data_IF_162078878496
#
_entry.id   IF_162078878496
#
_cell.length_a   1.000
_cell.length_b   1.000
_cell.length_c   1.000
_cell.angle_alpha   90.00
_cell.angle_beta   90.00
_cell.angle_gamma   90.00
#
_symmetry.space_group_name_H-M   'P 1'
#
loop_
_entity.id
_entity.type
_entity.pdbx_description
1 polymer ?
#
# COMPACT_ATOMS: atom_id res chain seq x y z
N UNK A 1 -13.61 59.13 -3.79
CA UNK A 1 -13.64 58.05 -5.10
C UNK A 1 -11.80 57.90 -4.64
N UNK A 2 -11.34 58.52 -4.40
CA UNK A 2 -9.60 57.47 -4.52
C UNK A 2 -9.25 56.85 -3.11
N UNK A 3 -9.85 57.32 -1.91
CA UNK A 3 -9.67 56.27 -0.51
C UNK A 3 -10.56 55.24 -0.87
N UNK A 4 -11.46 54.96 -1.12
CA UNK A 4 -12.25 53.48 -0.97
C UNK A 4 -11.47 52.53 -2.36
N UNK A 5 -10.46 53.10 -3.47
CA UNK A 5 -9.92 52.03 -4.65
C UNK A 5 -8.75 51.76 -3.76
N UNK A 6 -8.29 52.81 -3.03
CA UNK A 6 -6.97 52.61 -2.17
C UNK A 6 -6.90 51.29 -1.44
N UNK A 7 -8.51 51.49 -0.02
CA UNK A 7 -8.90 49.84 1.02
C UNK A 7 -9.06 48.91 0.10
N UNK A 8 -10.15 49.31 -1.03
CA UNK A 8 -10.07 47.69 -1.74
C UNK A 8 -8.90 47.27 -2.78
N UNK A 9 -7.82 48.12 -2.96
CA UNK A 9 -6.76 47.50 -3.32
C UNK A 9 -5.71 46.68 -2.64
N UNK A 10 -6.02 47.53 -1.05
CA UNK A 10 -5.32 46.77 -0.28
C UNK A 10 -5.48 45.69 0.54
N UNK A 11 -6.97 45.03 0.68
CA UNK A 11 -8.23 44.29 1.09
C UNK A 11 -7.93 43.11 -0.17
N UNK A 12 -7.68 43.55 -1.31
CA UNK A 12 -7.31 42.09 -2.57
C UNK A 12 -6.21 41.96 -2.30
N UNK A 13 -5.18 42.87 -1.77
CA UNK A 13 -3.57 42.00 -1.90
C UNK A 13 -3.81 41.24 -0.47
N UNK A 14 -3.77 42.08 0.96
CA UNK A 14 -3.87 41.19 1.72
C UNK A 14 -5.13 39.96 1.36
N UNK A 15 -5.94 39.39 0.82
CA UNK A 15 -6.70 38.29 0.09
C UNK A 15 -5.76 37.50 -0.29
N UNK A 16 -5.12 37.51 -1.84
CA UNK A 16 -4.01 37.53 -1.97
C UNK A 16 -2.74 36.91 -1.15
N UNK A 17 -2.01 37.77 -0.43
CA UNK A 17 -1.42 36.92 -0.04
C UNK A 17 -1.74 36.10 1.75
N UNK A 18 -2.84 36.23 1.89
CA UNK A 18 -3.86 35.21 2.61
C UNK A 18 -3.56 34.08 2.05
N UNK A 19 -4.31 34.49 0.55
CA UNK A 19 -4.08 32.58 -0.21
C UNK A 19 -2.45 32.45 -0.89
N UNK A 20 -1.67 32.91 -0.71
CA UNK A 20 -0.32 32.62 -0.84
C UNK A 20 0.20 32.10 0.31
N UNK A 21 -0.02 32.62 1.46
CA UNK A 21 0.01 31.77 2.67
C UNK A 21 -0.35 30.34 2.89
N UNK A 22 -0.90 29.44 2.39
CA UNK A 22 -0.92 28.06 2.57
C UNK A 22 0.25 27.67 3.51
N UNK A 23 0.32 27.97 4.68
CA UNK A 23 1.00 27.37 6.02
C UNK A 23 -0.08 26.01 5.95
N UNK A 24 0.43 25.21 5.06
CA UNK A 24 -0.45 23.33 5.59
C UNK A 24 0.79 23.41 6.89
N UNK A 25 -0.64 23.77 8.05
CA UNK A 25 -0.14 23.84 9.36
C UNK A 25 0.10 22.55 9.56
N UNK A 26 1.37 22.17 10.28
CA UNK A 26 1.97 20.33 10.27
C UNK A 26 0.60 20.22 11.43
N UNK A 27 -0.10 18.84 11.52
CA UNK A 27 -0.12 18.42 12.11
C UNK A 27 0.33 17.82 13.11
N UNK A 28 -0.56 18.17 14.24
CA UNK A 28 0.24 17.67 16.11
C UNK A 28 0.83 16.15 15.85
N UNK A 29 2.12 15.51 16.06
CA UNK A 29 2.41 14.00 16.37
C UNK A 29 1.50 13.34 17.05
N UNK A 30 0.67 12.70 16.43
CA UNK A 30 -0.22 11.72 17.35
C UNK A 30 0.07 11.32 18.30
N UNK A 31 -0.64 10.56 19.06
CA UNK A 31 0.05 9.03 20.25
C UNK A 31 -1.44 8.27 20.26
N UNK A 32 -1.10 7.26 19.54
CA UNK A 32 -2.52 6.07 19.02
C UNK A 32 -2.43 5.18 20.02
N UNK A 33 -3.78 5.34 20.52
CA UNK A 33 -3.60 4.06 22.07
C UNK A 33 -3.09 2.40 21.61
N UNK A 34 -2.94 2.37 20.37
CA UNK A 34 -2.33 0.99 20.46
C UNK A 34 -1.21 0.68 21.30
N UNK A 35 -1.17 -0.36 21.11
CA UNK A 35 0.42 -1.17 21.99
C UNK A 35 1.77 -1.08 21.03
N UNK A 36 1.38 -1.42 19.16
CA UNK A 36 2.17 -1.03 18.81
C UNK A 36 1.82 -0.42 17.06
N UNK A 37 1.81 0.58 16.84
CA UNK A 37 1.86 1.41 15.69
C UNK A 37 3.16 1.51 14.85
N UNK A 38 2.35 2.01 12.97
CA UNK A 38 3.57 2.72 12.22
C UNK A 38 2.87 2.98 11.18
N UNK A 39 3.17 4.20 10.48
CA UNK A 39 2.76 4.89 9.31
C UNK A 39 4.11 4.74 8.12
N UNK A 40 3.71 4.29 7.13
CA UNK A 40 4.52 4.26 6.08
C UNK A 40 4.63 4.92 4.41
N UNK A 41 5.25 5.39 4.13
CA UNK A 41 5.06 5.26 2.58
C UNK A 41 5.10 4.27 1.55
N UNK A 42 4.17 3.34 1.22
CA UNK A 42 3.77 2.33 0.28
C UNK A 42 4.92 2.09 -0.68
N UNK A 43 5.33 3.57 -1.45
CA UNK A 43 6.20 2.83 -2.56
C UNK A 43 7.94 2.89 -2.09
N UNK A 44 7.92 3.48 -0.76
CA UNK A 44 9.39 3.43 -0.51
C UNK A 44 9.93 2.81 0.89
N UNK A 45 8.81 2.15 1.45
CA UNK A 45 8.84 1.88 3.12
C UNK A 45 9.18 2.28 3.78
N UNK A 46 9.36 4.00 3.41
CA UNK A 46 10.08 5.34 4.65
C UNK A 46 8.80 5.32 5.41
N UNK A 47 9.45 4.98 7.19
CA UNK A 47 8.67 4.97 8.08
C UNK A 47 8.23 6.77 8.60
N UNK A 48 7.46 6.83 8.62
CA UNK A 48 7.07 8.23 8.60
C UNK A 48 6.63 8.54 10.55
N UNK A 49 5.95 7.28 10.47
CA UNK A 49 5.79 7.58 12.48
C UNK A 49 5.41 5.90 12.81
N UNK A 50 6.69 5.83 14.04
CA UNK A 50 6.42 4.31 14.44
C UNK A 50 5.94 5.07 16.58
N UNK A 51 5.37 3.59 16.48
CA UNK A 51 5.20 3.10 18.44
C UNK A 51 5.57 2.05 17.98
N UNK A 52 6.49 1.19 19.30
CA UNK A 52 6.98 0.09 19.10
C UNK A 52 6.97 -0.81 17.87
N UNK A 53 7.18 -0.39 16.80
CA UNK A 53 6.83 -0.85 15.56
C UNK A 53 7.76 -2.47 15.35
N UNK A 54 8.63 -2.59 16.01
CA UNK A 54 9.20 -3.86 16.20
C UNK A 54 8.74 -5.06 17.33
N UNK A 55 7.75 -4.43 18.42
CA UNK A 55 7.16 -5.12 19.55
C UNK A 55 6.79 -6.81 18.57
N UNK A 56 7.37 -7.61 18.79
CA UNK A 56 6.26 -8.74 18.77
C UNK A 56 5.02 -9.12 18.84
N UNK A 57 3.73 -9.11 18.37
CA UNK A 57 2.34 -8.83 18.96
C UNK A 57 1.90 -10.19 18.22
N UNK A 58 0.47 -10.78 19.00
CA UNK A 58 -0.69 -10.92 18.05
C UNK A 58 -1.19 -10.25 17.18
N UNK A 59 -1.32 -10.79 15.66
CA UNK A 59 -1.89 -10.03 14.95
C UNK A 59 -3.83 -10.20 14.12
N UNK A 60 -3.78 -11.26 14.68
CA UNK A 60 -5.36 -11.67 14.49
C UNK A 60 -5.57 -12.23 12.67
N UNK A 61 -7.02 -12.02 13.04
CA UNK A 61 -6.80 -11.98 11.34
C UNK A 61 -5.91 -11.38 9.89
N UNK A 62 -5.28 -10.32 10.76
CA UNK A 62 -4.91 -9.49 9.61
C UNK A 62 -3.28 -10.57 9.00
N UNK A 63 -3.72 -11.43 9.40
CA UNK A 63 -3.12 -12.56 8.77
C UNK A 63 -3.57 -13.30 7.62
N UNK A 64 -4.14 -12.87 7.37
CA UNK A 64 -5.30 -12.96 6.03
C UNK A 64 -5.08 -11.94 4.87
N UNK A 65 -3.72 -11.17 5.19
CA UNK A 65 -3.19 -10.64 4.57
C UNK A 65 -2.46 -11.85 3.19
N UNK A 66 -1.47 -12.17 4.49
CA UNK A 66 -0.46 -13.12 3.61
C UNK A 66 -0.75 -14.22 2.94
N UNK A 67 -2.30 -14.51 3.47
CA UNK A 67 -3.32 -15.95 2.72
C UNK A 67 -3.74 -15.11 1.62
N UNK A 68 -4.17 -14.04 1.24
CA UNK A 68 -4.80 -14.20 0.37
C UNK A 68 -3.65 -13.67 -0.79
N UNK A 69 -2.35 -12.85 -0.56
CA UNK A 69 -1.24 -12.67 -1.06
C UNK A 69 -0.84 -14.04 -2.35
N UNK A 70 -0.57 -15.35 -1.17
CA UNK A 70 -0.08 -16.93 -1.80
C UNK A 70 -1.28 -17.15 -2.32
N UNK A 71 -2.54 -16.85 -2.13
CA UNK A 71 -3.92 -17.59 -2.80
C UNK A 71 -3.47 -16.93 -4.07
N UNK A 72 -3.25 -15.68 -4.33
CA UNK A 72 -3.58 -14.73 -6.01
C UNK A 72 -2.16 -15.90 -6.51
N UNK A 73 -0.91 -15.69 -5.66
CA UNK A 73 0.60 -15.85 -6.59
C UNK A 73 0.26 -17.50 -7.26
N UNK A 74 -0.36 -18.15 -6.05
CA UNK A 74 -1.06 -19.77 -6.86
C UNK A 74 -1.74 -19.65 -8.43
N UNK A 75 -1.98 -18.58 -8.39
CA UNK A 75 -3.15 -18.70 -9.87
C UNK A 75 -4.36 -19.47 -9.91
N UNK A 76 -4.43 -19.93 -10.93
CA UNK A 76 -6.45 -20.13 -11.41
C UNK A 76 -7.62 -19.84 -10.44
N UNK A 77 -7.60 -18.04 -10.58
CA UNK A 77 -8.14 -17.63 -9.58
C UNK A 77 -9.88 -18.10 -9.57
N UNK A 78 -9.87 -18.56 -11.08
CA UNK A 78 -11.46 -18.28 -11.71
C UNK A 78 -12.10 -19.96 -12.17
N UNK A 79 -11.15 -21.38 -11.67
CA UNK A 79 -11.61 -22.57 -11.63
C UNK A 79 -12.31 -22.45 -10.24
N UNK A 80 -13.27 -23.66 -10.40
CA UNK A 80 -14.39 -24.14 -9.69
C UNK A 80 -13.65 -25.28 -9.00
N UNK A 81 -14.08 -25.45 -7.88
CA UNK A 81 -13.43 -26.73 -6.93
C UNK A 81 -14.75 -26.66 -5.68
N UNK A 82 -14.72 -28.26 -5.63
CA UNK A 82 -15.06 -28.08 -4.27
C UNK A 82 -14.50 -28.19 -3.14
N UNK A 83 -15.06 -27.72 -1.88
CA UNK A 83 -14.62 -27.38 -0.72
C UNK A 83 -14.23 -28.45 0.19
N UNK A 84 -13.33 -28.52 0.63
CA UNK A 84 -12.40 -29.71 1.96
C UNK A 84 -13.75 -29.31 2.80
N UNK A 85 -14.25 -30.39 3.20
CA UNK A 85 -15.57 -30.44 4.32
C UNK A 85 -14.77 -30.43 5.72
N UNK A 86 -13.43 -30.73 5.95
CA UNK A 86 -13.06 -30.43 7.51
C UNK A 86 -12.30 -29.28 7.24
N UNK A 87 -11.54 -28.77 6.50
CA UNK A 87 -10.51 -27.45 6.40
C UNK A 87 -11.85 -26.20 6.99
N UNK A 88 -13.31 -26.47 6.31
CA UNK A 88 -14.26 -25.35 6.61
C UNK A 88 -14.76 -25.63 8.19
N UNK A 89 -14.83 -26.50 8.53
CA UNK A 89 -15.28 -26.70 10.01
C UNK A 89 -13.86 -25.94 11.25
N UNK A 90 -14.04 -24.26 11.52
CA UNK A 90 -13.39 -23.89 11.56
C UNK A 90 -14.70 -22.75 12.57
N UNK A 91 -13.74 -22.48 14.00
CA UNK A 91 -14.82 -21.52 14.33
C UNK A 91 -14.41 -19.93 14.10
N UNK A 92 -15.07 -19.12 14.75
CA UNK A 92 -15.26 -17.62 14.50
C UNK A 92 -16.07 -16.59 12.95
N UNK A 93 -15.28 -15.84 12.52
CA UNK A 93 -15.79 -15.56 11.54
C UNK A 93 -15.94 -16.18 10.02
N UNK A 94 -17.01 -16.16 9.49
CA UNK A 94 -17.47 -16.89 8.56
C UNK A 94 -17.76 -16.43 7.03
N UNK A 95 -17.40 -16.92 5.55
CA UNK A 95 -17.81 -16.47 4.79
C UNK A 95 -19.34 -17.12 4.13
N UNK A 96 -19.67 -18.45 5.05
CA UNK A 96 -20.90 -19.01 4.73
C UNK A 96 -20.40 -20.56 4.27
N UNK A 97 -19.39 -21.24 3.76
CA UNK A 97 -19.21 -22.22 3.31
C UNK A 97 -19.89 -23.63 3.57
N UNK A 98 -20.09 -24.14 3.24
CA UNK A 98 -20.77 -25.98 3.65
C UNK A 98 -20.31 -26.79 2.43
N UNK A 99 -20.52 -28.07 3.23
CA UNK A 99 -20.14 -29.30 2.76
C UNK A 99 -20.76 -29.41 1.30
N UNK A 100 -19.95 -29.84 0.29
CA UNK A 100 -20.25 -29.76 -0.85
C UNK A 100 -20.69 -28.25 -1.64
N UNK A 101 -19.96 -27.11 -1.07
CA UNK A 101 -19.81 -26.22 -1.75
C UNK A 101 -18.92 -25.88 -2.68
N UNK A 102 -18.95 -25.68 -4.41
CA UNK A 102 -18.62 -25.43 -5.28
C UNK A 102 -18.29 -23.89 -5.16
N UNK A 103 -16.76 -23.62 -5.63
CA UNK A 103 -16.10 -22.28 -4.95
C UNK A 103 -15.13 -21.69 -6.22
N UNK A 104 -15.01 -20.95 -6.07
CA UNK A 104 -13.23 -20.73 -6.84
C UNK A 104 -12.62 -19.54 -6.03
N UNK A 105 -11.01 -19.89 -6.22
CA UNK A 105 -10.24 -18.89 -5.47
C UNK A 105 -10.69 -17.36 -4.82
N UNK A 106 -10.76 -16.86 -6.21
CA UNK A 106 -11.38 -15.76 -5.66
C UNK A 106 -12.24 -15.41 -5.38
N UNK A 107 -13.61 -16.02 -5.28
CA UNK A 107 -14.63 -16.21 -4.19
C UNK A 107 -13.96 -16.11 -3.06
N UNK A 108 -13.07 -16.93 -2.56
CA UNK A 108 -12.26 -17.36 -1.57
C UNK A 108 -11.38 -15.90 -0.84
N UNK A 109 -11.00 -15.18 -1.50
CA UNK A 109 -9.97 -13.78 -1.91
C UNK A 109 -10.77 -12.92 -1.19
N UNK A 110 -12.63 -12.54 -1.56
CA UNK A 110 -13.68 -12.03 -1.03
C UNK A 110 -14.04 -12.66 0.44
N UNK A 111 -13.95 -13.84 0.78
CA UNK A 111 -14.47 -14.45 1.60
C UNK A 111 -13.54 -14.23 2.62
N UNK A 112 -12.48 -14.12 2.88
CA UNK A 112 -11.31 -14.25 3.77
C UNK A 112 -11.07 -12.34 3.99
N UNK A 113 -11.20 -11.56 3.02
CA UNK A 113 -11.07 -10.02 3.42
C UNK A 113 -12.24 -9.25 3.66
N UNK A 114 -13.38 -9.51 3.43
CA UNK A 114 -14.62 -8.89 3.81
C UNK A 114 -15.11 -8.88 4.55
N UNK A 115 -15.59 -10.43 5.02
CA UNK A 115 -16.38 -10.46 6.28
C UNK A 115 -15.43 -11.45 7.05
N UNK A 116 -14.08 -11.72 6.74
CA UNK A 116 -12.59 -12.14 7.58
C UNK A 116 -13.26 -13.68 7.82
N UNK A 117 -13.73 -14.73 6.66
CA UNK A 117 -14.15 -16.08 6.72
C UNK A 117 -12.48 -16.72 7.15
N UNK A 118 -12.62 -17.36 8.01
CA UNK A 118 -11.86 -18.13 8.35
C UNK A 118 -11.67 -19.69 7.21
N UNK A 119 -12.82 -19.88 7.49
CA UNK A 119 -13.56 -20.94 6.87
C UNK A 119 -12.87 -20.68 5.15
N UNK A 120 -12.81 -19.85 4.85
CA UNK A 120 -12.35 -19.07 3.28
C UNK A 120 -10.96 -19.04 3.27
N UNK A 121 -10.35 -18.99 4.17
CA UNK A 121 -9.00 -19.18 4.83
C UNK A 121 -8.69 -20.35 4.78
N UNK A 122 -8.83 -21.77 5.37
CA UNK A 122 -8.55 -23.26 5.29
C UNK A 122 -8.65 -23.48 4.12
N UNK A 123 -9.85 -23.47 3.39
CA UNK A 123 -10.30 -23.60 2.28
C UNK A 123 -9.40 -23.10 1.32
N UNK A 124 -8.53 -21.87 1.32
CA UNK A 124 -7.85 -21.41 0.36
C UNK A 124 -6.16 -21.97 0.43
N UNK A 125 -5.79 -22.62 1.49
CA UNK A 125 -4.94 -22.94 1.87
C UNK A 125 -5.13 -24.56 1.63
N UNK A 126 -5.83 -25.12 1.76
CA UNK A 126 -6.07 -26.68 1.27
C UNK A 126 -6.23 -26.42 -0.27
N UNK A 127 -6.71 -25.53 -1.11
CA UNK A 127 -7.04 -25.80 -2.73
C UNK A 127 -5.56 -25.47 -2.95
N UNK A 128 -4.53 -24.58 -2.18
CA UNK A 128 -3.37 -24.30 -2.95
C UNK A 128 -2.63 -25.30 -2.89
N UNK A 129 -2.27 -25.93 -1.06
CA UNK A 129 -1.38 -26.76 -0.77
C UNK A 129 -1.85 -27.99 -0.45
N UNK A 130 -2.82 -28.52 -0.48
CA UNK A 130 -3.24 -29.68 -0.07
C UNK A 130 -3.94 -29.65 1.12
N UNK A 131 -3.18 -29.22 2.01
CA UNK A 131 -3.27 -28.91 3.91
C UNK A 131 -2.97 -27.98 4.45
N UNK A 132 -3.41 -27.56 5.30
CA UNK A 132 -3.63 -25.98 6.19
C UNK A 132 -2.03 -25.61 6.46
N UNK A 133 -0.96 -27.32 7.01
CA UNK A 133 0.01 -27.17 7.49
C UNK A 133 1.23 -26.77 6.71
N UNK A 134 1.06 -27.68 5.01
CA UNK A 134 1.79 -27.31 4.22
C UNK A 134 1.63 -25.58 4.08
N UNK A 135 0.66 -25.03 3.84
CA UNK A 135 0.27 -23.60 3.55
C UNK A 135 1.03 -22.94 4.48
N UNK A 136 1.12 -23.31 6.12
CA UNK A 136 1.57 -21.92 6.76
C UNK A 136 2.89 -22.18 6.39
N UNK A 137 3.78 -23.74 5.96
CA UNK A 137 5.22 -23.69 5.66
C UNK A 137 5.57 -22.60 4.30
N UNK A 138 4.53 -22.69 3.29
CA UNK A 138 4.97 -21.56 2.82
C UNK A 138 4.56 -20.22 3.19
N UNK A 139 3.20 -20.41 3.84
CA UNK A 139 3.39 -18.33 4.68
C UNK A 139 4.68 -18.06 5.28
N UNK A 140 5.43 -19.29 6.16
CA UNK A 140 6.76 -18.62 6.59
C UNK A 140 7.91 -18.39 5.64
N UNK A 141 7.71 -19.09 4.80
CA UNK A 141 8.73 -19.27 3.49
C UNK A 141 8.79 -17.59 2.76
N UNK A 142 7.29 -17.70 2.65
CA UNK A 142 7.22 -15.70 1.73
C UNK A 142 7.21 -15.12 3.05
N UNK A 143 7.24 -14.90 4.46
CA UNK A 143 7.87 -13.89 5.30
C UNK A 143 9.45 -13.77 5.16
N UNK A 144 10.05 -15.31 5.10
CA UNK A 144 11.49 -15.02 5.05
C UNK A 144 11.95 -14.55 3.42
N UNK A 145 11.58 -14.52 2.64
CA UNK A 145 11.70 -14.15 1.38
C UNK A 145 11.18 -12.48 1.02
N UNK A 146 10.47 -12.14 1.70
CA UNK A 146 9.70 -10.83 2.08
C UNK A 146 11.28 -9.77 2.88
N UNK A 147 11.76 -10.67 3.49
CA UNK A 147 12.57 -9.53 4.81
C UNK A 147 11.49 -10.00 6.20
N UNK A 148 10.75 -10.35 6.12
CA UNK A 148 9.64 -9.91 7.38
C UNK A 148 10.50 -10.89 8.61
N UNK A 149 11.51 -10.68 9.26
CA UNK A 149 12.22 -11.56 10.36
C UNK A 149 11.74 -11.76 11.77
N UNK A 150 10.39 -11.00 12.08
CA UNK A 150 10.24 -11.11 13.29
C UNK A 150 8.36 -11.51 12.97
N UNK A 151 8.32 -12.37 11.90
CA UNK A 151 7.04 -12.37 11.64
C UNK A 151 6.96 -14.02 11.71
N UNK A 152 5.84 -15.07 12.28
CA UNK A 152 5.70 -16.54 12.19
C UNK A 152 3.90 -16.81 12.09
N UNK A 153 3.62 -17.20 11.34
CA UNK A 153 2.37 -18.40 11.22
C UNK A 153 2.14 -19.41 11.98
N UNK A 154 1.05 -19.57 12.16
CA UNK A 154 0.84 -21.07 12.64
C UNK A 154 -0.99 -21.50 11.86
N UNK A 155 -1.38 -19.94 11.71
CA UNK A 155 -2.28 -21.04 10.90
C UNK A 155 -3.00 -19.74 9.68
N UNK A 156 -3.72 -20.09 8.91
CA UNK A 156 -3.60 -19.60 7.34
C UNK A 156 -4.83 -18.17 7.88
N UNK A 157 -5.76 -18.34 9.01
CA UNK A 157 -7.03 -17.57 9.31
C UNK A 157 -6.60 -16.62 10.34
N UNK A 158 -5.22 -16.93 11.24
CA UNK A 158 -4.47 -15.70 11.93
C UNK A 158 -5.37 -15.99 13.52
N UNK A 159 -6.35 -17.45 14.19
CA UNK A 159 -6.45 -18.01 15.34
C UNK A 159 -5.40 -18.36 15.99
N UNK A 160 -5.23 -17.91 17.13
CA UNK A 160 -4.01 -18.13 18.06
C UNK A 160 -4.46 -18.70 19.36
N UNK A 161 -5.62 -19.39 19.89
CA UNK A 161 -5.96 -20.02 21.00
C UNK A 161 -5.21 -20.48 21.86
N UNK A 162 -4.78 -21.53 21.06
CA UNK A 162 -3.63 -22.20 21.52
C UNK A 162 -2.29 -22.04 21.49
N UNK A 163 -1.79 -21.23 20.93
CA UNK A 163 -0.18 -20.86 20.67
C UNK A 163 0.29 -19.33 21.25
N UNK A 164 1.41 -19.39 21.32
CA UNK A 164 2.17 -17.78 21.24
C UNK A 164 3.35 -17.73 20.22
N UNK A 165 3.18 -18.45 19.50
CA UNK A 165 4.12 -18.95 18.03
C UNK A 165 3.22 -18.12 17.16
N UNK A 166 2.27 -17.80 16.98
CA UNK A 166 1.35 -17.01 16.06
C UNK A 166 1.71 -15.31 15.59
N UNK A 167 2.53 -14.70 15.90
CA UNK A 167 3.17 -13.55 15.90
C UNK A 167 4.12 -12.27 14.90
N UNK A 168 3.39 -11.64 14.77
CA UNK A 168 4.54 -10.16 13.54
C UNK A 168 4.74 -8.90 14.60
N UNK A 169 4.85 -8.30 13.43
CA UNK A 169 5.33 -6.59 14.27
C UNK A 169 4.14 -5.40 13.59
N UNK A 170 4.38 -4.39 14.12
CA UNK A 170 3.68 -3.58 12.80
C UNK A 170 4.54 -2.96 11.85
N UNK A 171 5.77 -3.43 11.77
CA UNK A 171 6.66 -3.07 10.93
C UNK A 171 6.53 -3.91 9.98
N UNK A 172 6.44 -5.26 10.09
CA UNK A 172 6.60 -6.31 9.64
C UNK A 172 5.06 -6.73 8.30
N UNK A 173 4.07 -6.79 9.38
CA UNK A 173 2.87 -6.51 8.89
C UNK A 173 2.96 -4.76 7.29
N UNK A 174 3.58 -3.91 7.94
CA UNK A 174 3.17 -2.70 7.25
C UNK A 174 3.56 -2.95 5.62
N UNK A 175 5.37 -3.35 5.68
CA UNK A 175 6.01 -4.29 4.22
C UNK A 175 5.06 -5.05 3.81
N UNK A 176 4.67 -6.45 4.89
CA UNK A 176 3.39 -6.96 4.17
C UNK A 176 2.56 -6.64 3.31
N UNK A 177 1.82 -5.36 3.73
CA UNK A 177 0.79 -4.98 3.26
C UNK A 177 1.30 -3.97 2.08
N UNK A 178 2.58 -3.42 2.21
CA UNK A 178 2.52 -2.97 0.89
C UNK A 178 2.81 -3.47 -0.10
N UNK A 179 3.28 -4.76 0.30
CA UNK A 179 3.80 -5.72 -1.11
C UNK A 179 2.38 -6.46 -1.56
N UNK A 180 1.59 -6.64 -0.64
CA UNK A 180 0.33 -6.72 -1.08
C UNK A 180 -0.69 -6.00 -1.96
N UNK A 181 -0.45 -4.89 -1.55
CA UNK A 181 -1.16 -3.77 -2.05
C UNK A 181 -0.42 -3.68 -3.43
N UNK A 182 0.59 -3.90 -4.06
CA UNK A 182 1.16 -3.73 -5.45
C UNK A 182 0.52 -4.89 -6.71
N UNK A 183 -0.25 -5.93 -5.89
CA UNK A 183 -1.21 -6.59 -6.56
C UNK A 183 -2.54 -6.13 -6.88
N UNK A 184 -3.02 -6.12 -8.05
CA UNK A 184 -3.84 -5.04 -8.48
C UNK A 184 -4.70 -5.99 -8.19
N UNK A 185 -5.21 -7.61 -8.17
CA UNK A 185 -6.49 -8.17 -7.63
C UNK A 185 -6.72 -7.98 -6.16
N UNK A 186 -5.52 -8.12 -5.33
CA UNK A 186 -5.24 -7.83 -3.81
C UNK A 186 -6.31 -6.39 -3.48
N UNK A 187 -5.52 -5.56 -4.60
CA UNK A 187 -6.25 -4.17 -4.11
C UNK A 187 -7.66 -4.09 -4.59
N UNK A 188 -8.20 -4.52 -5.84
CA UNK A 188 -9.44 -4.48 -6.23
C UNK A 188 -10.16 -5.36 -4.41
N UNK A 189 -10.04 -6.71 -4.83
CA UNK A 189 -10.72 -7.47 -2.99
C UNK A 189 -11.05 -6.84 -2.14
N UNK A 190 -9.98 -6.07 -1.29
CA UNK A 190 -9.52 -5.36 -0.54
C UNK A 190 -10.05 -3.81 -0.22
N UNK A 191 -10.46 -3.33 -1.16
CA UNK A 191 -11.36 -2.02 -1.28
C UNK A 191 -12.47 -2.10 -1.82
N UNK A 192 -13.02 -3.40 -1.94
CA UNK A 192 -14.50 -3.97 -2.06
C UNK A 192 -15.28 -3.56 -0.94
N UNK A 193 -16.32 -2.66 -0.98
CA UNK A 193 -17.55 -2.61 0.10
C UNK A 193 -18.43 -3.79 0.70
N UNK A 194 -18.90 -4.04 -0.58
CA UNK A 194 -19.97 -5.22 -0.27
C UNK A 194 -20.16 -5.80 -2.23
N UNK A 195 -20.21 -7.49 -2.65
CA UNK A 195 -20.37 -8.23 -2.94
C UNK A 195 -21.07 -9.39 -3.08
N UNK A 196 -22.29 -9.65 -3.98
CA UNK A 196 -22.65 -10.80 -4.02
C UNK A 196 -22.01 -11.88 -4.74
N UNK A 197 -21.71 -13.09 -4.75
CA UNK A 197 -21.37 -14.27 -4.93
C UNK A 197 -22.40 -15.12 -5.38
N UNK A 198 -21.84 -16.01 -6.63
CA UNK A 198 -23.05 -17.03 -6.71
C UNK A 198 -21.68 -18.58 -6.60
N UNK A 199 -22.16 -19.27 -5.95
CA UNK A 199 -21.59 -20.40 -5.42
C UNK A 199 -21.85 -21.31 -6.97
N UNK A 200 -21.08 -22.54 -6.99
CA UNK A 200 -21.38 -23.06 -8.57
C UNK A 200 -23.15 -24.04 -7.92
N UNK A 201 -23.68 -24.24 -7.47
CA UNK A 201 -24.89 -24.18 -7.16
C UNK A 201 -25.94 -23.26 -7.54
N UNK A 202 -25.00 -22.19 -7.98
CA UNK A 202 -25.79 -20.81 -7.79
C UNK A 202 -26.85 -20.39 -6.69
N UNK A 203 -26.27 -20.65 -5.60
CA UNK A 203 -26.53 -20.05 -4.08
C UNK A 203 -25.75 -18.72 -4.10
N UNK A 204 -26.44 -17.49 -3.84
CA UNK A 204 -26.20 -16.51 -3.54
C UNK A 204 -25.46 -16.41 -2.48
N UNK A 205 -24.39 -15.80 -2.26
CA UNK A 205 -23.60 -15.25 -0.86
C UNK A 205 -22.97 -13.92 -1.34
N UNK A 206 -23.83 -13.11 -0.03
CA UNK A 206 -23.78 -11.37 0.10
C UNK A 206 -22.39 -11.65 1.41
N UNK A 207 -21.37 -10.99 0.40
CA UNK A 207 -20.10 -10.88 1.87
C UNK A 207 -20.10 -8.36 1.53
N UNK A 208 -19.93 -8.39 2.87
CA UNK A 208 -19.66 -7.00 3.53
C UNK A 208 -18.18 -6.88 3.90
N UNK A 209 -17.33 -5.74 4.02
CA UNK A 209 -16.21 -5.45 4.15
C UNK A 209 -16.59 -5.18 5.76
N UNK A 210 -15.67 -5.60 6.69
CA UNK A 210 -15.74 -5.22 8.18
C UNK A 210 -15.03 -3.93 8.54
N UNK A 211 -14.05 -3.83 7.20
CA UNK A 211 -13.24 -2.15 7.38
C UNK A 211 -14.11 -0.86 7.12
N UNK A 212 -14.57 -0.15 8.35
CA UNK A 212 -15.26 1.12 8.22
C UNK A 212 -14.91 2.29 7.96
N UNK A 213 -13.29 1.94 7.85
CA UNK A 213 -12.55 3.15 7.37
C UNK A 213 -12.45 3.47 5.70
N UNK A 214 -13.23 2.39 4.57
CA UNK A 214 -13.85 2.77 3.53
C UNK A 214 -14.71 3.32 3.24
N UNK A 215 -15.14 3.48 4.20
CA UNK A 215 -17.03 5.05 4.33
C UNK A 215 -16.33 5.68 4.97
N UNK A 216 -15.60 5.83 6.40
CA UNK A 216 -15.45 6.58 6.98
C UNK A 216 -14.13 7.94 7.10
N UNK A 217 -13.30 7.69 6.17
CA UNK A 217 -12.09 7.99 6.11
C UNK A 217 -11.77 8.06 4.73
N UNK A 218 -11.66 9.64 3.95
CA UNK A 218 -11.18 9.83 2.73
C UNK A 218 -9.87 9.26 2.11
N UNK A 219 -10.00 8.48 0.62
CA UNK A 219 -8.94 7.86 0.28
C UNK A 219 -8.73 6.43 0.78
N UNK A 220 -9.14 6.03 1.98
CA UNK A 220 -8.73 3.97 2.04
C UNK A 220 -9.20 3.55 1.27
N UNK A 221 -8.39 2.65 0.88
CA UNK A 221 -8.69 1.91 -0.66
C UNK A 221 -8.70 0.42 0.16
N UNK A 222 -8.36 0.02 1.59
CA UNK A 222 -7.86 -0.97 2.33
C UNK A 222 -7.73 -1.16 4.08
N UNK A 223 -6.85 -2.17 4.41
CA UNK A 223 -6.82 -3.59 3.67
C UNK A 223 -7.51 -4.28 4.63
N UNK A 224 -7.18 -4.39 5.95
CA UNK A 224 -7.79 -5.83 6.96
C UNK A 224 -8.15 -5.83 8.21
N UNK A 225 -9.19 -6.16 8.86
CA UNK A 225 -9.61 -5.51 10.02
C UNK A 225 -9.21 -6.77 11.07
N UNK A 226 -8.58 -7.66 12.52
CA UNK A 226 -8.48 -8.77 13.09
C UNK A 226 -8.65 -8.40 14.60
N UNK A 227 -9.47 -9.01 14.93
CA UNK A 227 -9.81 -9.69 16.39
C UNK A 227 -9.21 -10.68 16.87
N UNK A 228 -8.86 -10.95 18.06
CA UNK A 228 -8.99 -12.33 19.13
C UNK A 228 -8.89 -11.77 20.35
N UNK A 229 -9.21 -12.62 21.73
CA UNK A 229 -9.04 -11.81 22.68
C UNK A 229 -7.60 -11.84 23.07
N UNK A 230 -7.23 -12.39 22.67
CA UNK A 230 -5.40 -12.06 23.05
C UNK A 230 -4.80 -11.00 22.47
N UNK A 231 -5.20 -11.08 20.82
CA UNK A 231 -4.69 -10.12 20.35
C UNK A 231 -5.00 -8.74 20.55
N UNK A 232 -6.32 -8.55 20.79
CA UNK A 232 -7.17 -7.32 21.11
C UNK A 232 -7.47 -6.78 19.45
N UNK A 233 -7.86 -5.59 19.35
CA UNK A 233 -8.10 -4.81 18.13
C UNK A 233 -6.77 -4.67 17.04
N UNK A 234 -6.59 -5.34 16.54
CA UNK A 234 -5.51 -5.43 14.80
C UNK A 234 -5.97 -4.27 14.09
N UNK A 235 -5.40 -3.47 12.92
CA UNK A 235 -5.99 -3.24 11.46
C UNK A 235 -4.56 -2.92 10.97
N UNK A 236 -4.47 -3.21 9.94
CA UNK A 236 -3.44 -2.87 8.37
C UNK A 236 -4.95 -2.15 7.58
N UNK A 237 -4.76 -0.90 6.99
CA UNK A 237 -5.33 0.07 6.44
C UNK A 237 -3.90 0.62 5.46
N UNK A 238 -4.44 0.80 3.94
CA UNK A 238 -4.17 1.69 3.24
C UNK A 238 -4.86 2.86 2.85
N UNK A 239 -3.92 4.10 2.54
CA UNK A 239 -4.76 5.26 2.08
C UNK A 239 -4.05 5.91 0.96
N UNK A 240 -4.66 6.49 -0.01
CA UNK A 240 -4.10 7.44 -1.46
C UNK A 240 -5.06 8.41 -1.43
N UNK A 241 -4.01 9.49 -1.41
CA UNK A 241 -4.53 10.61 -1.60
C UNK A 241 -3.20 11.35 -2.32
N UNK A 242 -3.24 12.09 -3.21
CA UNK A 242 -2.72 13.11 -4.31
C UNK A 242 -1.84 11.37 -5.34
N UNK A 243 -1.76 10.46 -5.20
CA UNK A 243 -1.06 9.46 -6.06
C UNK A 243 -0.13 9.32 -4.93
N UNK A 244 0.19 9.59 -3.62
CA UNK A 244 0.95 9.03 -2.26
C UNK A 244 -0.30 7.69 -1.44
N UNK A 245 0.67 6.61 -1.78
CA UNK A 245 -0.09 5.83 -0.90
C UNK A 245 0.57 5.48 -0.16
N UNK A 246 -0.22 5.60 1.63
CA UNK A 246 0.31 5.56 3.10
C UNK A 246 -0.51 4.18 3.53
N UNK A 247 0.55 3.24 4.14
CA UNK A 247 -0.29 1.92 4.88
C UNK A 247 0.00 2.43 6.49
N UNK A 248 -0.67 2.24 7.22
CA UNK A 248 -0.68 2.26 8.48
C UNK A 248 -1.34 1.14 9.15
N UNK A 249 -0.59 0.72 10.22
CA UNK A 249 -1.09 -0.61 10.85
C UNK A 249 -0.78 -0.31 12.55
N UNK A 250 -2.42 -0.64 13.36
CA UNK A 250 -1.94 -0.46 14.49
C UNK A 250 -1.91 -2.38 14.93
N UNK A 251 -1.80 -2.74 16.49
CA UNK A 251 -1.69 -3.93 16.67
C UNK A 251 -2.73 -3.62 18.61
N UNK A 252 -3.18 -3.89 18.76
CA UNK A 252 -3.62 -4.18 20.62
C UNK A 252 -4.04 -2.48 20.26
N UNK A 253 -5.27 -2.41 19.72
CA UNK A 253 -5.68 -0.70 19.68
C UNK A 253 -7.02 -0.73 19.72
N UNK A 254 -7.74 -0.80 20.86
CA UNK A 254 -9.05 0.16 21.17
C UNK A 254 -9.79 1.12 20.31
N UNK A 255 -8.72 1.94 19.81
CA UNK A 255 -9.21 3.05 18.84
C UNK A 255 -8.96 3.11 17.83
N UNK A 256 -8.37 1.97 17.35
CA UNK A 256 -7.84 1.52 15.92
C UNK A 256 -8.58 2.63 14.34
N UNK A 257 -9.90 2.65 14.28
CA UNK A 257 -10.44 3.92 13.24
C UNK A 257 -10.15 4.94 13.80
N UNK A 258 -10.22 5.73 15.04
CA UNK A 258 -10.08 7.05 15.17
C UNK A 258 -8.12 7.29 15.36
N UNK A 259 -7.52 6.11 15.38
CA UNK A 259 -5.82 6.68 15.87
C UNK A 259 -5.03 6.54 14.06
N UNK A 260 -6.18 5.73 13.29
CA UNK A 260 -5.50 5.75 12.27
C UNK A 260 -6.19 7.24 11.08
N UNK A 261 -7.12 7.68 11.46
CA UNK A 261 -7.54 9.02 10.61
C UNK A 261 -6.49 9.88 10.88
N UNK A 262 -5.82 9.75 12.66
CA UNK A 262 -5.20 10.61 12.95
C UNK A 262 -3.78 10.85 11.95
N UNK A 263 -2.94 9.23 12.41
CA UNK A 263 -1.87 9.02 11.63
C UNK A 263 -1.93 9.35 10.24
N UNK A 264 -3.00 9.62 9.38
CA UNK A 264 -3.33 10.08 7.94
C UNK A 264 -2.90 11.09 7.94
N UNK A 265 -4.42 11.83 8.56
CA UNK A 265 -3.60 13.39 8.59
C UNK A 265 -2.02 13.81 8.83
N UNK A 266 -1.68 13.29 9.69
CA UNK A 266 -0.36 13.64 10.46
C UNK A 266 0.74 13.27 8.71
N UNK A 267 0.68 11.97 8.56
CA UNK A 267 1.31 11.84 7.15
C UNK A 267 1.30 12.35 6.08
N UNK A 268 0.23 12.51 5.77
CA UNK A 268 -0.32 13.98 4.96
C UNK A 268 0.14 15.16 4.71
N UNK A 269 0.52 15.39 6.13
CA UNK A 269 0.79 16.51 6.63
C UNK A 269 2.17 17.16 6.03
N UNK A 270 2.71 15.78 6.07
CA UNK A 270 4.03 15.71 5.96
C UNK A 270 5.32 15.53 4.60
N UNK A 271 4.21 14.49 3.83
CA UNK A 271 4.59 14.34 2.65
C UNK A 271 3.42 14.81 1.58
N UNK A 272 4.37 15.31 0.56
CA UNK A 272 3.49 15.67 -0.56
C UNK A 272 4.32 15.39 -2.04
N UNK A 273 3.44 15.07 -2.93
CA UNK A 273 3.73 15.42 -4.74
C UNK A 273 5.06 16.26 -4.50
N UNK A 274 5.67 16.04 -4.75
CA UNK A 274 7.16 17.38 -5.28
C UNK A 274 7.53 17.19 -6.54
N UNK A 275 8.10 17.86 -7.53
CA UNK A 275 7.86 18.17 -8.80
C UNK A 275 10.00 17.84 -8.54
N UNK A 276 10.69 17.33 -9.10
CA UNK A 276 11.79 17.04 -10.16
C UNK A 276 11.70 17.56 -11.53
N UNK A 277 12.26 18.56 -11.17
CA UNK A 277 12.78 19.16 -12.74
C UNK A 277 13.53 18.18 -13.92
N UNK A 278 12.97 17.89 -14.75
CA UNK A 278 13.51 17.12 -15.86
C UNK A 278 14.96 18.38 -16.06
N UNK A 279 15.34 17.83 -17.76
CA UNK A 279 16.88 18.43 -17.86
C UNK A 279 16.36 18.70 -19.31
N UNK A 280 16.80 19.91 -19.59
CA UNK A 280 16.84 20.16 -20.96
C UNK A 280 18.78 20.96 -21.48
N UNK A 281 19.35 20.36 -22.49
CA UNK A 281 20.60 20.13 -22.49
C UNK A 281 20.94 19.88 -24.40
N UNK A 282 21.80 19.94 -24.69
CA UNK A 282 22.37 20.04 -26.18
C UNK A 282 23.65 18.92 -26.38
N UNK A 283 23.32 18.03 -26.76
CA UNK A 283 24.20 16.98 -27.31
C UNK A 283 24.69 17.15 -28.61
N UNK A 284 26.26 16.98 -28.46
CA UNK A 284 26.69 17.46 -30.00
C UNK A 284 26.62 16.12 -30.37
N UNK A 285 26.62 16.47 -31.95
CA UNK A 285 26.57 15.06 -32.86
C UNK A 285 27.44 15.64 -33.94
N UNK A 286 27.73 14.25 -34.71
CA UNK A 286 28.84 14.22 -35.46
C UNK A 286 28.14 13.92 -36.89
N UNK A 287 28.40 13.98 -38.72
CA UNK A 287 28.11 13.63 -39.58
C UNK A 287 26.95 13.99 -39.85
N UNK A 288 26.77 15.55 -39.82
CA UNK A 288 25.60 16.31 -40.48
C UNK A 288 26.17 17.48 -40.27
N UNK A 289 25.37 18.81 -40.58
CA UNK A 289 25.26 20.39 -40.44
C UNK A 289 25.29 20.93 -39.44
N UNK A 290 24.49 19.85 -38.18
CA UNK A 290 23.93 20.98 -36.99
C UNK A 290 25.43 20.31 -36.14
N UNK A 291 26.06 20.80 -35.30
CA UNK A 291 26.70 20.51 -34.00
C UNK A 291 26.14 19.96 -32.88
N UNK A 292 25.24 20.62 -33.05
CA UNK A 292 23.96 20.34 -31.92
C UNK A 292 23.28 20.10 -31.40
N UNK A 293 22.24 19.14 -30.87
CA UNK A 293 21.11 18.76 -31.09
C UNK A 293 19.83 18.93 -29.26
N UNK A 294 19.09 19.26 -29.61
CA UNK A 294 18.47 19.56 -27.86
C UNK A 294 18.08 18.22 -27.62
N UNK A 295 18.12 18.20 -26.59
CA UNK A 295 17.70 16.88 -25.94
C UNK A 295 17.27 17.41 -24.54
N UNK A 296 15.58 16.60 -24.01
CA UNK A 296 15.43 16.76 -22.61
C UNK A 296 15.21 15.36 -22.22
N UNK A 297 14.41 15.54 -20.92
CA UNK A 297 13.31 14.80 -20.26
C UNK A 297 12.73 15.34 -19.18
N UNK A 298 11.54 14.80 -19.39
CA UNK A 298 10.49 15.50 -18.63
C UNK A 298 10.67 15.00 -17.25
N UNK A 299 9.51 16.19 -16.47
CA UNK A 299 9.82 16.61 -14.92
C UNK A 299 8.90 14.91 -14.60
N UNK A 300 9.40 15.18 -13.00
CA UNK A 300 9.02 13.72 -12.36
C UNK A 300 8.08 14.08 -10.85
N UNK A 301 7.17 13.91 -10.72
CA UNK A 301 6.67 14.09 -9.59
C UNK A 301 6.67 12.65 -8.68
N UNK A 302 7.05 13.13 -7.38
CA UNK A 302 7.30 11.66 -6.17
C UNK A 302 6.86 12.27 -5.06
N UNK A 303 5.88 11.31 -4.17
CA UNK A 303 6.26 11.83 -2.52
C UNK A 303 7.19 12.36 -2.21
N UNK A 304 7.27 13.02 -1.34
CA UNK A 304 8.46 13.83 -0.81
C UNK A 304 8.05 14.29 0.36
N UNK A 305 9.59 14.56 1.31
CA UNK A 305 8.87 15.15 2.60
C UNK A 305 9.75 16.83 2.34
N UNK A 306 9.14 17.84 2.74
CA UNK A 306 9.33 19.12 2.55
C UNK A 306 11.31 19.69 2.77
N UNK A 307 11.69 18.67 3.71
CA UNK A 307 13.34 18.66 3.39
C UNK A 307 13.91 17.78 2.83
N UNK A 308 13.24 16.81 2.41
CA UNK A 308 14.18 15.86 1.41
C UNK A 308 14.75 16.66 0.31
N UNK A 309 13.54 17.69 -0.22
CA UNK A 309 14.22 18.59 -1.70
C UNK A 309 15.29 18.96 -1.30
N UNK A 310 16.05 19.39 -0.18
CA UNK A 310 17.47 20.07 -0.16
C UNK A 310 18.26 18.96 -0.53
N UNK A 311 18.06 17.49 -0.10
CA UNK A 311 18.85 16.64 0.16
C UNK A 311 19.07 15.26 -1.23
N UNK A 312 18.16 16.05 -2.46
CA UNK A 312 17.96 15.33 -3.64
C UNK A 312 18.91 15.95 -4.64
N UNK A 313 19.87 15.13 -4.87
CA UNK A 313 21.21 14.67 -6.00
C UNK A 313 20.17 14.13 -7.22
N UNK A 314 21.36 14.89 -8.06
CA UNK A 314 20.81 15.20 -9.84
C UNK A 314 22.02 14.54 -10.03
N UNK A 315 21.58 13.05 -10.84
CA UNK A 315 22.97 13.25 -11.79
C UNK A 315 22.50 12.37 -13.29
N UNK A 316 23.31 13.10 -14.18
CA UNK A 316 23.23 12.83 -15.42
C UNK A 316 24.17 12.09 -16.27
N UNK A 317 23.74 10.96 -16.85
CA UNK A 317 24.99 10.11 -17.57
C UNK A 317 24.28 10.26 -18.91
N UNK A 318 24.89 10.63 -19.91
CA UNK A 318 24.86 10.65 -21.14
C UNK A 318 26.09 10.34 -22.43
N UNK A 319 25.49 9.95 -23.79
CA UNK A 319 26.46 9.57 -24.40
C UNK A 319 27.25 11.12 -24.70
N UNK A 320 28.69 10.60 -25.44
CA UNK A 320 29.57 11.85 -25.67
C UNK A 320 29.47 12.66 -26.42
N UNK A 321 28.54 11.93 -27.79
CA UNK A 321 28.33 12.76 -28.98
C UNK A 321 27.27 11.32 -29.82
N UNK A 322 26.82 11.85 -30.50
CA UNK A 322 25.47 10.77 -31.26
C UNK A 322 25.74 10.95 -32.83
N UNK A 323 25.68 10.31 -33.21
CA UNK A 323 25.66 10.12 -35.15
C UNK A 323 24.17 10.55 -36.19
N UNK A 324 24.91 11.30 -36.43
CA UNK A 324 23.34 12.11 -37.32
C UNK A 324 23.48 10.72 -38.80
N UNK A 325 22.25 10.37 -39.33
CA UNK A 325 20.88 11.34 -38.89
C UNK A 325 20.47 10.39 -37.46
N UNK A 326 20.19 11.19 -36.56
CA UNK A 326 19.28 10.82 -35.18
C UNK A 326 17.80 11.25 -35.64
N UNK A 327 16.45 10.67 -34.68
CA UNK A 327 15.38 10.75 -35.04
C UNK A 327 14.73 11.79 -33.74
N UNK A 328 14.20 12.01 -33.39
CA UNK A 328 13.48 12.56 -32.24
C UNK A 328 12.90 11.35 -31.53
N UNK A 329 12.76 11.67 -29.75
CA UNK A 329 12.35 10.41 -29.12
C UNK A 329 14.18 9.40 -29.06
N UNK A 330 14.85 9.46 -29.77
CA UNK A 330 15.90 8.52 -29.56
C UNK A 330 16.68 9.02 -28.00
N UNK A 331 17.35 7.89 -27.21
CA UNK A 331 17.70 8.06 -25.71
C UNK A 331 19.07 8.36 -25.99
N UNK A 332 19.64 9.39 -25.59
CA UNK A 332 21.24 9.87 -25.72
C UNK A 332 21.77 9.71 -23.83
N UNK A 333 20.34 9.82 -22.94
CA UNK A 333 21.24 9.84 -21.67
C UNK A 333 20.29 9.28 -20.61
N UNK A 334 20.49 9.53 -19.43
CA UNK A 334 19.72 9.24 -17.84
C UNK A 334 19.55 10.22 -17.38
N UNK A 335 18.51 10.89 -16.68
CA UNK A 335 18.96 11.69 -15.44
C UNK A 335 18.76 10.68 -14.14
N UNK A 336 19.17 10.66 -13.04
CA UNK A 336 19.04 9.65 -11.97
C UNK A 336 18.87 10.32 -10.94
N UNK A 337 17.80 10.61 -9.93
CA UNK A 337 17.60 11.20 -8.66
C UNK A 337 18.01 10.08 -7.19
N UNK A 338 18.67 10.80 -6.92
CA UNK A 338 19.23 10.25 -5.84
C UNK A 338 18.82 11.11 -4.14
N UNK A 339 18.37 10.28 -3.40
CA UNK A 339 18.30 10.80 -2.03
C UNK A 339 18.82 10.02 -1.00
N UNK A 340 19.87 10.52 0.37
CA UNK A 340 20.60 9.66 0.77
C UNK A 340 20.94 8.56 0.16
N UNK A 341 21.79 8.66 -0.45
CA UNK A 341 22.45 7.98 -1.73
C UNK A 341 21.68 6.77 -2.73
N UNK A 342 20.18 6.16 -1.64
CA UNK A 342 19.38 5.80 -2.95
C UNK A 342 19.00 6.19 -4.14
N UNK A 343 18.54 5.34 -5.24
CA UNK A 343 17.81 6.31 -6.39
C UNK A 343 16.45 5.96 -6.19
N UNK A 344 16.16 7.44 -6.07
CA UNK A 344 14.27 7.67 -5.75
C UNK A 344 13.41 7.55 -7.30
N UNK A 345 14.41 8.10 -8.43
CA UNK A 345 14.28 8.15 -9.64
C UNK A 345 14.76 8.42 -10.49
N UNK A 346 14.05 7.86 -12.10
CA UNK A 346 15.10 7.85 -13.05
C UNK A 346 14.30 8.31 -14.42
N UNK A 347 14.77 8.82 -15.06
CA UNK A 347 14.33 9.35 -16.56
C UNK A 347 15.38 9.61 -17.76
N UNK A 348 14.77 8.50 -18.83
CA UNK A 348 15.67 8.83 -20.24
C UNK A 348 15.39 10.19 -20.57
N UNK A 349 17.11 10.80 -21.14
CA UNK A 349 16.86 12.18 -21.68
C UNK A 349 16.52 11.61 -23.32
N UNK A 350 16.03 12.20 -23.67
CA UNK A 350 15.81 12.19 -25.21
C UNK A 350 16.14 13.24 -26.35
N UNK A 351 16.22 12.86 -27.53
CA UNK A 351 16.14 14.36 -28.69
C UNK A 351 15.23 14.61 -28.61
N UNK A 352 14.33 15.71 -29.02
CA UNK A 352 13.53 17.09 -29.55
C UNK A 352 13.27 16.67 -30.78
#
# INVERSE_FOLDING_TARGET
MDNIKRYVACLICLLVVASCLCIRLRAAEPEPTARAAILIDASTGRVIYEKNSDAQLQMASTTKIMTTLLTIEAGDLDDYFEVDSEAIRVEGSSMGLYEGASVTRRMLLYGMMLPSGNDAANAAAVSVAGDCNKFVEMMNAKAQELGLENTHFVTPSGLDDYTNDHYSTAHDMAMLAARAMENPVFRDVCSTRSICLKFGDGKDCWLSNSNRLLDSCEGVIGVKTGFTDKAGRCLVSACERDGVTLICVTLNDPNDWYDHNRLYDYGYSLIANRTLEGVSLKVPCVGGIDEFLPAGSEDIMLPLFEDDLKNVERRITMQRFIYLPAQSGHAVGKVTYYLDGKVIAQRDIVLE
#
